data_IF_657802083040
#
_entry.id   IF_657802083040
#
_cell.length_a   1.000
_cell.length_b   1.000
_cell.length_c   1.000
_cell.angle_alpha   90.00
_cell.angle_beta   90.00
_cell.angle_gamma   90.00
#
_symmetry.space_group_name_H-M   'P 1'
#
loop_
_entity.id
_entity.type
_entity.pdbx_description
1 polymer ?
#
# COMPACT_ATOMS: atom_id res chain seq x y z
N UNK A 1 34.22 7.18 6.99
CA UNK A 1 33.47 6.11 6.38
C UNK A 1 34.83 4.91 6.13
N UNK A 2 34.45 3.74 6.14
CA UNK A 2 35.31 3.43 6.09
C UNK A 2 35.84 2.44 4.56
N UNK A 3 36.95 2.14 4.37
CA UNK A 3 36.86 1.58 2.47
C UNK A 3 36.93 0.22 2.70
N UNK A 4 36.22 -0.57 3.51
CA UNK A 4 35.12 -1.71 2.95
C UNK A 4 34.15 -1.62 2.57
N UNK A 5 33.63 -0.39 2.46
CA UNK A 5 32.26 0.26 2.22
C UNK A 5 32.67 0.47 0.62
N UNK A 6 33.47 1.17 0.22
CA UNK A 6 33.92 1.19 -1.51
C UNK A 6 33.99 0.10 -1.78
N UNK A 7 34.75 -0.93 -1.68
CA UNK A 7 35.36 -2.21 -2.46
C UNK A 7 33.34 -3.45 -2.46
N UNK A 8 32.79 -3.23 -1.56
CA UNK A 8 31.54 -4.00 -1.80
C UNK A 8 30.50 -3.24 -2.79
N UNK A 9 31.06 -2.06 -3.00
CA UNK A 9 29.55 -1.68 -3.79
C UNK A 9 30.32 -1.39 -5.48
N UNK A 10 31.96 -2.17 -5.76
CA UNK A 10 32.37 -2.10 -7.18
C UNK A 10 31.48 -3.72 -7.39
N UNK A 11 31.62 -4.72 -6.60
CA UNK A 11 31.61 -5.58 -6.70
C UNK A 11 30.18 -6.48 -7.39
N UNK A 12 28.93 -5.75 -6.94
CA UNK A 12 27.57 -5.56 -7.50
C UNK A 12 27.12 -5.25 -8.80
N UNK A 13 28.18 -4.61 -9.40
CA UNK A 13 28.05 -3.60 -10.25
C UNK A 13 27.67 -4.65 -11.37
N UNK A 14 28.40 -5.91 -11.51
CA UNK A 14 28.77 -6.54 -12.60
C UNK A 14 27.94 -8.22 -12.61
N UNK A 15 27.02 -7.64 -11.15
CA UNK A 15 26.01 -9.24 -11.59
C UNK A 15 24.84 -8.37 -12.50
N UNK A 16 24.55 -9.00 -13.65
CA UNK A 16 23.26 -8.73 -14.30
C UNK A 16 21.69 -9.53 -13.26
N UNK A 17 21.51 -8.67 -12.28
CA UNK A 17 20.29 -9.37 -11.91
C UNK A 17 19.14 -9.36 -13.02
N UNK A 18 18.30 -10.48 -13.62
CA UNK A 18 17.04 -10.62 -13.79
C UNK A 18 16.29 -9.08 -13.80
N UNK A 19 15.45 -9.99 -15.54
CA UNK A 19 14.03 -9.56 -16.64
C UNK A 19 13.75 -8.35 -15.13
N UNK A 20 14.00 -7.12 -16.38
CA UNK A 20 12.76 -6.26 -16.21
C UNK A 20 11.36 -6.64 -15.70
N UNK A 21 10.83 -6.50 -14.40
CA UNK A 21 9.92 -6.60 -13.64
C UNK A 21 8.48 -5.90 -14.68
N UNK A 22 7.58 -6.92 -14.82
CA UNK A 22 6.19 -6.71 -15.67
C UNK A 22 5.50 -6.22 -14.72
N UNK A 23 5.68 -4.94 -13.72
CA UNK A 23 5.23 -4.00 -12.79
C UNK A 23 3.65 -4.22 -13.99
N UNK A 24 2.71 -4.56 -14.18
CA UNK A 24 1.61 -4.29 -14.72
C UNK A 24 1.10 -2.42 -14.25
N UNK A 25 1.65 -1.46 -15.02
CA UNK A 25 1.75 -0.29 -14.57
C UNK A 25 0.01 0.19 -15.46
N UNK A 26 -1.00 -0.43 -14.43
CA UNK A 26 -2.25 0.58 -15.19
C UNK A 26 -2.70 1.86 -15.26
N UNK A 27 -2.58 2.55 -16.46
CA UNK A 27 -2.23 3.69 -16.05
C UNK A 27 -3.71 4.26 -15.98
N UNK A 28 -5.03 3.36 -15.73
CA UNK A 28 -6.30 3.90 -15.11
C UNK A 28 -5.88 4.30 -13.84
N UNK A 29 -5.10 3.66 -12.88
CA UNK A 29 -5.00 4.24 -11.36
C UNK A 29 -4.74 5.55 -11.13
N UNK A 30 -3.96 6.05 -12.51
CA UNK A 30 -4.13 7.74 -11.78
C UNK A 30 -4.75 8.45 -12.60
N UNK A 31 -5.74 8.23 -13.50
CA UNK A 31 -6.72 9.19 -14.06
C UNK A 31 -7.97 9.73 -13.63
N UNK A 32 -7.97 9.17 -11.99
CA UNK A 32 -9.61 9.72 -11.83
C UNK A 32 -9.40 10.10 -9.96
N UNK A 33 -8.30 10.70 -9.62
CA UNK A 33 -8.25 10.97 -8.19
C UNK A 33 -7.83 12.21 -8.22
N UNK A 34 -8.16 12.63 -7.31
CA UNK A 34 -7.68 14.04 -6.24
C UNK A 34 -5.97 14.10 -6.06
N UNK A 35 -4.96 15.31 -6.18
CA UNK A 35 -3.97 15.22 -5.53
C UNK A 35 -4.25 14.81 -3.67
N UNK A 36 -3.49 13.99 -3.65
CA UNK A 36 -3.16 13.42 -2.00
C UNK A 36 -3.07 14.67 -1.08
N UNK A 37 -2.62 15.97 -1.45
CA UNK A 37 -2.61 16.68 -0.93
C UNK A 37 -3.77 17.50 0.04
N UNK A 38 -4.68 17.26 -0.70
CA UNK A 38 -5.92 17.48 -0.37
C UNK A 38 -7.04 17.13 0.14
N UNK A 39 -6.70 15.91 0.32
CA UNK A 39 -7.89 14.66 1.02
C UNK A 39 -8.00 15.15 2.17
N UNK A 40 -6.49 15.36 2.69
CA UNK A 40 -6.33 16.24 4.50
C UNK A 40 -7.95 17.05 5.03
N UNK A 41 -8.33 17.75 3.98
CA UNK A 41 -9.09 18.59 3.77
C UNK A 41 -10.63 18.38 3.35
N UNK A 42 -10.44 17.77 1.84
CA UNK A 42 -11.74 18.21 0.92
C UNK A 42 -12.23 15.94 1.34
N UNK A 43 -11.02 15.20 1.57
CA UNK A 43 -11.36 13.70 1.70
C UNK A 43 -10.91 13.05 2.49
N UNK A 44 -11.28 13.30 4.26
CA UNK A 44 -10.74 12.59 5.30
C UNK A 44 -10.22 11.42 5.75
N UNK A 45 -11.53 11.09 5.55
CA UNK A 45 -11.48 9.50 4.76
C UNK A 45 -10.85 8.88 4.31
N UNK A 46 -10.01 9.21 3.51
CA UNK A 46 -9.18 8.41 2.41
C UNK A 46 -7.49 9.21 2.72
N UNK A 47 -7.84 10.37 3.37
CA UNK A 47 -6.24 10.63 3.76
C UNK A 47 -5.86 9.43 5.22
N UNK A 48 -7.12 9.53 6.16
CA UNK A 48 -7.07 8.52 7.17
C UNK A 48 -6.69 7.05 6.71
N UNK A 49 -7.54 6.42 5.95
CA UNK A 49 -7.19 4.82 5.29
C UNK A 49 -5.83 5.02 4.57
N UNK A 50 -5.02 6.03 4.10
CA UNK A 50 -3.73 6.39 3.36
C UNK A 50 -2.87 6.26 4.66
N UNK A 51 -3.10 6.85 5.57
CA UNK A 51 -2.12 7.54 6.63
C UNK A 51 -1.92 5.67 7.35
N UNK A 52 -3.11 5.11 7.85
CA UNK A 52 -3.56 3.49 8.28
C UNK A 52 -2.31 2.44 7.27
N UNK A 53 -2.81 2.75 6.52
CA UNK A 53 -2.13 1.98 4.73
C UNK A 53 -0.60 2.61 5.24
N UNK A 54 -0.17 3.34 5.19
CA UNK A 54 1.60 3.43 5.50
C UNK A 54 2.14 3.10 6.39
N UNK A 55 1.28 3.51 7.96
CA UNK A 55 1.75 3.13 9.09
C UNK A 55 1.83 1.53 8.85
N UNK A 56 0.77 1.17 8.36
CA UNK A 56 1.08 -0.63 8.72
C UNK A 56 2.26 -0.97 7.92
N UNK A 57 2.20 -0.51 6.29
CA UNK A 57 3.38 -0.85 5.45
C UNK A 57 4.89 -0.50 6.27
N UNK A 58 4.99 0.48 6.53
CA UNK A 58 6.58 1.21 7.40
C UNK A 58 6.86 -0.08 8.18
N UNK A 59 5.42 -0.02 9.24
CA UNK A 59 5.81 -1.51 10.34
C UNK A 59 6.47 -2.90 10.03
N UNK A 60 5.72 -2.86 8.80
CA UNK A 60 6.09 -4.31 8.20
C UNK A 60 7.02 -4.67 7.39
N UNK A 61 7.59 -3.10 7.01
CA UNK A 61 8.93 -2.82 6.60
C UNK A 61 10.04 -3.19 7.06
N UNK A 62 10.02 -2.49 8.25
CA UNK A 62 10.39 -2.26 9.41
C UNK A 62 10.70 -4.21 10.54
N UNK A 63 9.76 -4.45 10.51
CA UNK A 63 9.84 -5.83 11.22
C UNK A 63 10.47 -6.99 10.54
N UNK A 64 10.55 -6.36 8.54
CA UNK A 64 11.21 -7.38 8.03
C UNK A 64 12.20 -7.38 7.36
N UNK A 65 13.14 -6.23 8.16
CA UNK A 65 14.26 -5.27 7.66
C UNK A 65 14.55 -5.08 6.55
N UNK A 66 13.48 -4.23 5.61
CA UNK A 66 13.15 -4.17 4.25
C UNK A 66 13.45 -2.37 4.63
N UNK A 67 13.86 -2.35 3.12
CA UNK A 67 13.44 -0.74 2.93
C UNK A 67 11.96 -0.51 2.83
N UNK A 68 11.53 1.05 3.48
CA UNK A 68 10.36 1.42 3.03
C UNK A 68 10.12 1.52 1.99
N UNK A 69 8.88 1.21 1.11
CA UNK A 69 8.24 1.04 -0.13
C UNK A 69 8.26 -0.55 -0.49
N UNK A 70 8.78 -1.28 0.08
CA UNK A 70 9.75 -2.49 0.18
C UNK A 70 8.10 -3.53 -0.81
N UNK A 71 7.75 -3.18 0.19
CA UNK A 71 6.28 -4.26 0.54
C UNK A 71 5.32 -3.73 -0.52
N UNK A 72 4.48 -2.48 -0.59
CA UNK A 72 4.07 -2.16 -1.17
C UNK A 72 4.01 -0.35 -1.33
N UNK A 73 4.31 -0.12 -2.67
CA UNK A 73 4.55 1.51 -3.09
C UNK A 73 3.71 2.41 -2.59
N UNK A 74 3.95 4.10 -2.55
CA UNK A 74 3.10 4.83 -1.83
C UNK A 74 1.85 4.97 -3.23
N UNK A 75 2.18 4.92 -4.61
CA UNK A 75 0.90 5.05 -5.38
C UNK A 75 -0.14 3.98 -5.57
N UNK A 76 0.31 2.50 -5.01
CA UNK A 76 -0.66 1.75 -4.87
C UNK A 76 -1.38 1.72 -3.52
N UNK A 77 -0.94 2.22 -2.44
CA UNK A 77 -1.81 2.99 -1.25
C UNK A 77 -2.46 3.58 -1.67
N UNK A 78 -1.78 5.21 -2.02
CA UNK A 78 -2.62 6.33 -2.61
C UNK A 78 -4.03 5.58 -3.67
N UNK A 79 -4.12 4.69 -4.17
CA UNK A 79 -4.52 4.35 -4.93
C UNK A 79 -6.02 3.13 -4.06
N UNK A 80 -5.70 2.46 -3.58
CA UNK A 80 -6.00 1.43 -2.31
C UNK A 80 -7.15 2.47 -1.45
N UNK A 81 -6.24 3.31 -0.54
CA UNK A 81 -7.21 4.41 0.29
C UNK A 81 -7.85 5.62 -0.63
N UNK A 82 -8.02 5.53 -1.59
CA UNK A 82 -9.06 6.37 -2.00
C UNK A 82 -10.50 5.72 -2.65
N UNK A 83 -10.06 4.36 -3.09
CA UNK A 83 -11.04 3.26 -3.52
C UNK A 83 -11.91 2.66 -2.54
N UNK A 84 -10.94 2.69 -0.78
CA UNK A 84 -11.64 2.04 -0.34
C UNK A 84 -12.65 2.81 0.91
N UNK A 85 -12.57 4.39 0.48
CA UNK A 85 -13.19 5.37 1.11
C UNK A 85 -14.34 5.64 0.21
N UNK A 86 -14.05 5.20 -1.26
CA UNK A 86 -15.01 5.73 -2.22
C UNK A 86 -16.19 4.25 -1.59
N UNK A 87 -15.68 2.82 -1.72
CA UNK A 87 -16.73 2.13 -1.24
C UNK A 87 -17.16 2.06 0.75
N UNK A 88 -17.00 3.01 1.05
CA UNK A 88 -17.00 2.79 2.11
C UNK A 88 -18.08 4.00 1.91
N UNK A 89 -18.08 5.47 1.40
CA UNK A 89 -18.96 6.12 1.11
C UNK A 89 -20.62 5.66 0.38
N UNK A 90 -19.92 5.04 -0.32
CA UNK A 90 -21.24 4.55 -1.19
C UNK A 90 -21.88 3.42 -0.33
N UNK A 91 -21.44 2.56 1.00
CA UNK A 91 -22.18 1.38 1.33
C UNK A 91 -21.56 0.26 0.97
N UNK A 92 -20.97 0.27 -0.41
CA UNK A 92 -20.40 -1.47 -1.11
C UNK A 92 -19.90 -2.03 0.12
N UNK A 93 -19.23 -1.73 1.25
CA UNK A 93 -18.62 -2.38 2.15
C UNK A 93 -19.05 -2.10 3.42
N UNK A 94 -19.19 -3.74 4.32
CA UNK A 94 -20.00 -3.47 5.54
C UNK A 94 -18.64 -3.47 6.75
N UNK A 95 -18.23 -2.47 7.54
CA UNK A 95 -16.93 -2.22 7.84
C UNK A 95 -17.26 -2.99 9.55
N UNK A 96 -18.35 -3.53 9.80
CA UNK A 96 -18.92 -4.24 11.17
C UNK A 96 -18.29 -5.62 10.84
N UNK A 97 -18.02 -6.25 9.89
CA UNK A 97 -18.05 -7.45 9.45
C UNK A 97 -16.46 -7.71 8.45
N UNK A 98 -15.27 -8.38 9.29
CA UNK A 98 -14.24 -8.88 8.93
C UNK A 98 -13.78 -8.80 7.81
N UNK A 99 -14.85 -10.11 7.32
CA UNK A 99 -14.95 -10.68 5.87
C UNK A 99 -15.27 -9.96 4.85
N UNK A 100 -16.05 -9.18 4.95
CA UNK A 100 -15.97 -7.92 3.97
C UNK A 100 -15.03 -7.16 3.87
N UNK A 101 -14.98 -7.00 5.00
CA UNK A 101 -13.29 -5.56 4.64
C UNK A 101 -12.25 -6.08 4.40
N UNK A 102 -11.79 -7.37 4.23
CA UNK A 102 -10.76 -8.19 4.31
C UNK A 102 -10.90 -8.08 2.42
N UNK A 103 -11.80 -8.74 2.24
CA UNK A 103 -12.43 -9.21 0.77
C UNK A 103 -12.12 -7.26 -0.09
N UNK A 104 -12.87 -6.62 0.24
CA UNK A 104 -12.53 -5.26 -0.08
C UNK A 104 -11.57 -4.89 -0.18
N UNK A 105 -10.21 -5.05 0.72
CA UNK A 105 -8.96 -4.63 0.49
C UNK A 105 -8.62 -5.55 -0.20
N UNK A 106 -8.22 -6.52 -0.24
CA UNK A 106 -7.64 -7.67 -0.99
C UNK A 106 -8.22 -7.59 -1.94
N UNK A 107 -9.20 -7.18 -2.97
CA UNK A 107 -9.38 -6.82 -4.33
C UNK A 107 -8.94 -5.59 -4.56
N UNK A 108 -9.12 -4.77 -3.87
CA UNK A 108 -8.11 -3.37 -3.95
C UNK A 108 -6.74 -3.74 -4.13
N UNK A 109 -6.06 -4.29 -3.15
CA UNK A 109 -4.22 -4.21 -3.49
C UNK A 109 -4.06 -4.92 -4.66
N UNK A 110 -4.47 -5.90 -4.66
CA UNK A 110 -4.52 -6.69 -6.33
C UNK A 110 -4.75 -6.30 -7.60
N UNK A 111 -6.11 -4.90 -7.26
CA UNK A 111 -6.34 -4.47 -8.25
C UNK A 111 -4.96 -3.21 -8.83
N UNK A 112 -4.54 -2.88 -7.78
CA UNK A 112 -3.56 -2.50 -7.17
C UNK A 112 -1.75 -2.89 -8.23
N UNK A 113 -2.03 -3.75 -8.42
CA UNK A 113 -0.81 -4.56 -8.61
C UNK A 113 -0.06 -5.31 -7.19
N UNK A 114 -0.37 -5.45 -6.74
CA UNK A 114 0.11 -6.05 -5.44
C UNK A 114 -0.08 -7.81 -5.66
N UNK A 115 1.51 -8.39 -5.32
CA UNK A 115 1.21 -9.70 -5.35
C UNK A 115 0.66 -10.86 -4.31
N UNK A 116 0.27 -12.17 -4.20
CA UNK A 116 -0.89 -12.46 -3.59
C UNK A 116 -0.09 -12.26 -1.88
N UNK A 117 1.25 -12.46 -1.55
CA UNK A 117 1.77 -12.58 -0.74
C UNK A 117 2.06 -11.05 0.68
N UNK A 118 1.79 -9.65 -0.68
CA UNK A 118 2.02 -8.15 -0.58
C UNK A 118 0.28 -8.18 0.06
N UNK A 119 -0.58 -9.13 -0.43
CA UNK A 119 -1.94 -8.84 -0.40
C UNK A 119 -2.13 -9.01 1.47
N UNK A 120 -1.90 -10.43 1.53
CA UNK A 120 -1.88 -11.36 2.67
C UNK A 120 -1.05 -10.39 4.36
N UNK A 121 0.32 -9.91 3.67
CA UNK A 121 1.14 -9.07 4.69
C UNK A 121 0.17 -7.73 5.21
N UNK A 122 -0.33 -6.96 4.01
CA UNK A 122 -0.86 -5.83 3.69
C UNK A 122 -2.53 -6.08 4.85
N UNK A 123 -2.90 -7.20 4.79
CA UNK A 123 -4.79 -7.69 4.67
C UNK A 123 -4.50 -8.28 6.35
N UNK A 124 -3.48 -8.80 7.17
CA UNK A 124 -3.19 -9.60 7.79
C UNK A 124 -2.79 -8.12 9.53
N UNK A 125 -2.52 -6.88 8.93
CA UNK A 125 -1.85 -6.06 10.01
C UNK A 125 -2.88 -4.92 9.67
N UNK A 126 -3.20 -4.36 8.67
CA UNK A 126 -4.15 -2.79 8.45
C UNK A 126 -5.66 -3.16 8.85
N UNK A 127 -5.60 -4.26 8.67
CA UNK A 127 -7.21 -4.56 8.32
C UNK A 127 -8.47 -4.42 9.85
N UNK A 128 -7.55 -4.25 10.77
CA UNK A 128 -7.99 -4.02 12.41
C UNK A 128 -8.19 -2.51 12.42
N UNK A 129 -6.90 -1.80 12.23
CA UNK A 129 -7.21 -0.29 12.23
C UNK A 129 -7.64 0.35 11.52
N UNK A 130 -8.07 -0.44 10.32
CA UNK A 130 -9.33 0.50 9.19
C UNK A 130 -10.67 0.20 9.97
N UNK A 131 -10.97 -0.75 9.86
CA UNK A 131 -12.29 -1.08 10.96
C UNK A 131 -12.10 -0.59 11.97
N UNK A 132 -11.95 -0.39 12.84
CA UNK A 132 -11.64 0.62 14.25
C UNK A 132 -11.49 2.84 13.92
N UNK A 133 -10.58 2.91 13.15
CA UNK A 133 -11.02 4.43 12.69
C UNK A 133 -12.19 4.81 11.72
N UNK A 134 -12.91 3.95 11.48
CA UNK A 134 -13.72 4.16 10.33
C UNK A 134 -15.18 4.17 10.83
N UNK A 135 -15.20 3.22 12.27
CA UNK A 135 -16.54 3.05 12.61
C UNK A 135 -16.78 4.22 13.82
N UNK A 136 -15.71 4.94 14.31
CA UNK A 136 -15.84 5.49 15.53
C UNK A 136 -16.62 7.66 14.42
#
# INVERSE_FOLDING_TARGET
MSRAYAEHREAKATAGWGSRDERHDDPELQRRRPDPKTWKTDHPMAWDALEILRESNEELCEELGLGTDTIVVSRQLKFVAWEFAQRVADQSVNLTDVDSTEDCLGQLLTRAGCRPWQVELILNDATAYLMDEVTQ
#
